data_IF_913008382159
#
_entry.id   IF_913008382159
#
_cell.length_a   1.000
_cell.length_b   1.000
_cell.length_c   1.000
_cell.angle_alpha   90.00
_cell.angle_beta   90.00
_cell.angle_gamma   90.00
#
_symmetry.space_group_name_H-M   'P 1'
#
loop_
_entity.id
_entity.type
_entity.pdbx_description
1 polymer ?
#
# COMPACT_ATOMS: atom_id res chain seq x y z
N UNK A 1 19.73 39.03 13.46
CA UNK A 1 19.10 39.17 11.67
C UNK A 1 17.82 38.40 11.97
N UNK A 2 16.21 38.78 12.15
CA UNK A 2 15.19 38.08 11.83
C UNK A 2 14.98 37.37 11.06
N UNK A 3 14.64 36.22 11.63
CA UNK A 3 14.71 35.14 10.43
C UNK A 3 12.89 34.63 10.82
N UNK A 4 12.16 35.78 10.16
CA UNK A 4 10.11 35.71 10.39
C UNK A 4 9.96 35.59 8.95
N UNK A 5 10.61 34.48 7.99
CA UNK A 5 9.90 34.48 6.94
C UNK A 5 8.88 33.45 7.10
N UNK A 6 6.98 34.25 6.61
CA UNK A 6 6.21 33.04 7.16
C UNK A 6 6.50 32.26 6.53
N UNK A 7 6.21 30.48 6.58
CA UNK A 7 6.25 29.20 6.13
C UNK A 7 5.75 30.27 4.56
N UNK A 8 6.38 29.54 3.57
CA UNK A 8 6.12 29.55 2.13
C UNK A 8 4.88 29.10 1.94
N UNK A 9 3.51 30.12 1.24
CA UNK A 9 2.73 29.64 1.01
C UNK A 9 2.26 28.67 -0.01
N UNK A 10 2.97 26.85 0.51
CA UNK A 10 2.16 26.11 -0.50
C UNK A 10 1.51 26.02 -1.52
N UNK A 11 1.48 26.35 -2.65
CA UNK A 11 0.92 26.68 -3.43
C UNK A 11 -0.03 25.62 -4.06
N UNK A 12 -1.68 25.64 -3.46
CA UNK A 12 -2.50 24.07 -3.14
C UNK A 12 -3.53 24.70 -4.56
N UNK A 13 -3.15 25.19 -5.77
CA UNK A 13 -3.85 25.42 -6.28
C UNK A 13 -3.70 24.07 -7.68
N UNK A 14 -2.67 23.24 -7.47
CA UNK A 14 -3.10 21.98 -8.26
C UNK A 14 -3.43 20.97 -7.60
N UNK A 15 -4.44 21.29 -6.20
CA UNK A 15 -5.07 19.97 -6.07
C UNK A 15 -6.77 20.38 -6.27
N UNK A 16 -7.22 18.89 -6.53
CA UNK A 16 -8.65 18.89 -6.62
C UNK A 16 -9.60 19.82 -5.38
N UNK A 17 -10.25 20.14 -5.40
CA UNK A 17 -11.22 21.37 -5.09
C UNK A 17 -11.32 20.61 -3.38
N UNK A 18 -11.93 19.47 -3.66
CA UNK A 18 -12.55 18.80 -2.51
C UNK A 18 -11.15 18.37 -1.30
N UNK A 19 -10.13 18.29 -2.03
CA UNK A 19 -8.82 18.20 -1.38
C UNK A 19 -7.99 19.38 -0.25
N UNK A 20 -8.21 20.00 -1.26
CA UNK A 20 -7.86 21.95 -0.93
C UNK A 20 -8.86 22.02 -0.05
N UNK A 21 -10.14 22.15 0.16
CA UNK A 21 -10.96 22.63 0.97
C UNK A 21 -11.00 21.46 2.32
N UNK A 22 -10.75 20.30 2.41
CA UNK A 22 -10.58 19.36 3.48
C UNK A 22 -9.33 19.73 4.21
N UNK A 23 -8.03 20.15 3.53
CA UNK A 23 -6.69 19.89 4.05
C UNK A 23 -7.07 21.50 5.07
N UNK A 24 -7.63 22.90 4.26
CA UNK A 24 -8.09 23.86 5.06
C UNK A 24 -8.67 23.65 6.13
N UNK A 25 -10.10 22.94 6.32
CA UNK A 25 -10.76 22.39 7.54
C UNK A 25 -9.84 22.07 8.26
N UNK A 26 -8.84 21.36 8.31
CA UNK A 26 -8.08 20.48 9.02
C UNK A 26 -6.96 21.04 9.98
N UNK A 27 -6.37 22.07 8.79
CA UNK A 27 -5.19 22.57 9.65
C UNK A 27 -5.33 23.34 10.71
N UNK A 28 -4.40 23.44 11.41
CA UNK A 28 -4.24 24.33 12.79
C UNK A 28 -5.11 23.27 13.69
N UNK A 29 -5.75 22.17 13.91
CA UNK A 29 -6.78 21.72 14.67
C UNK A 29 -6.15 20.30 15.21
N UNK A 30 -5.83 19.85 16.65
CA UNK A 30 -5.46 18.39 17.19
C UNK A 30 -6.76 17.82 15.78
N UNK A 31 -6.80 16.47 15.35
CA UNK A 31 -7.94 15.82 15.24
C UNK A 31 -8.57 14.53 15.76
N UNK A 32 -9.75 14.06 15.55
CA UNK A 32 -10.39 13.36 16.15
C UNK A 32 -10.19 12.25 15.23
N UNK A 33 -10.14 10.73 15.63
CA UNK A 33 -10.39 9.41 14.81
C UNK A 33 -11.81 9.93 14.17
N UNK A 34 -11.99 9.22 12.94
CA UNK A 34 -13.16 9.66 11.52
C UNK A 34 -13.94 8.88 12.51
N UNK A 35 -15.47 9.39 12.49
CA UNK A 35 -16.32 8.97 13.12
C UNK A 35 -17.47 7.90 12.28
N UNK A 36 -18.54 7.21 12.33
CA UNK A 36 -19.37 6.99 11.55
C UNK A 36 -19.68 7.80 10.57
N UNK A 37 -19.44 7.45 9.07
CA UNK A 37 -20.46 8.19 8.09
C UNK A 37 -21.00 7.30 6.92
N UNK A 38 -22.55 8.36 6.73
CA UNK A 38 -22.98 7.11 5.27
C UNK A 38 -22.51 7.21 4.28
N UNK A 39 -21.21 7.50 4.17
CA UNK A 39 -20.15 7.11 2.97
C UNK A 39 -19.64 5.70 3.47
N UNK A 40 -19.27 5.32 4.54
CA UNK A 40 -18.67 4.34 5.43
C UNK A 40 -19.78 3.37 5.57
N UNK A 41 -20.91 3.86 5.69
CA UNK A 41 -21.94 2.50 5.77
C UNK A 41 -22.49 1.73 4.41
N UNK A 42 -22.19 3.13 2.86
CA UNK A 42 -22.15 2.73 2.13
C UNK A 42 -21.53 1.91 0.62
N UNK A 43 -20.38 2.28 1.04
CA UNK A 43 -18.72 1.55 1.26
C UNK A 43 -18.82 -0.33 1.73
N UNK A 44 -19.33 -0.19 3.36
CA UNK A 44 -19.87 -1.84 3.42
C UNK A 44 -20.47 -1.86 2.86
N UNK A 45 -21.86 -1.34 2.64
CA UNK A 45 -22.84 -2.24 1.66
C UNK A 45 -22.83 -2.70 0.48
N UNK A 46 -21.88 -1.73 -0.47
CA UNK A 46 -20.87 -1.57 -1.52
C UNK A 46 -20.06 -3.22 -1.50
N UNK A 47 -19.49 -3.36 -0.54
CA UNK A 47 -18.62 -4.19 -0.10
C UNK A 47 -19.48 -5.67 0.27
N UNK A 48 -20.15 -5.39 0.60
CA UNK A 48 -21.12 -6.67 0.86
C UNK A 48 -22.02 -7.35 -0.38
N UNK A 49 -22.69 -6.26 -1.41
CA UNK A 49 -22.94 -6.55 -2.58
C UNK A 49 -21.74 -7.10 -3.54
N UNK A 50 -21.20 -7.00 -3.62
CA UNK A 50 -19.42 -7.40 -4.11
C UNK A 50 -19.77 -9.01 -3.69
N UNK A 51 -19.21 -9.07 -2.19
CA UNK A 51 -19.46 -10.40 -2.04
C UNK A 51 -20.42 -11.43 -2.01
N UNK A 52 -21.64 -10.65 -2.09
CA UNK A 52 -22.67 -11.35 -1.84
C UNK A 52 -22.78 -11.93 -3.62
N UNK A 53 -22.98 -11.34 -4.21
CA UNK A 53 -22.48 -11.72 -6.13
C UNK A 53 -21.56 -12.60 -5.96
N UNK A 54 -20.51 -12.96 -5.70
CA UNK A 54 -19.47 -14.33 -5.47
C UNK A 54 -20.25 -15.42 -4.65
N UNK A 55 -20.45 -15.05 -4.00
CA UNK A 55 -21.78 -16.42 -3.38
C UNK A 55 -22.90 -16.71 -3.78
N UNK A 56 -23.24 -15.92 -4.57
CA UNK A 56 -24.18 -16.36 -5.51
C UNK A 56 -23.93 -17.28 -6.72
N UNK A 57 -22.78 -16.83 -7.26
CA UNK A 57 -21.99 -17.43 -8.34
C UNK A 57 -21.62 -18.78 -7.90
N UNK A 58 -21.37 -19.55 -6.26
CA UNK A 58 -20.61 -20.51 -5.86
C UNK A 58 -22.02 -21.40 -5.74
N UNK A 59 -23.54 -20.48 -5.30
CA UNK A 59 -24.18 -21.44 -4.66
C UNK A 59 -25.30 -22.00 -6.19
N UNK A 60 -25.43 -20.67 -7.51
CA UNK A 60 -25.68 -21.08 -8.82
C UNK A 60 -24.77 -22.38 -9.34
N UNK A 61 -23.59 -21.99 -9.50
CA UNK A 61 -22.87 -23.75 -9.87
C UNK A 61 -23.01 -24.67 -9.04
N UNK A 62 -22.79 -24.78 -7.95
CA UNK A 62 -23.43 -25.94 -7.15
C UNK A 62 -24.69 -26.36 -7.06
N UNK A 63 -25.59 -25.38 -7.29
CA UNK A 63 -26.91 -26.29 -7.58
C UNK A 63 -27.50 -27.08 -8.97
N UNK A 64 -26.49 -26.65 -10.09
CA UNK A 64 -26.45 -27.06 -10.97
C UNK A 64 -25.92 -28.02 -11.18
N UNK A 65 -24.71 -28.57 -10.74
CA UNK A 65 -24.31 -29.53 -10.73
C UNK A 65 -25.00 -30.41 -9.53
N UNK A 66 -25.90 -30.29 -8.55
CA UNK A 66 -26.61 -31.29 -7.83
C UNK A 66 -28.06 -31.35 -8.61
N UNK A 67 -28.03 -30.73 -9.26
CA UNK A 67 -29.57 -31.03 -10.40
C UNK A 67 -29.72 -31.45 -11.41
N UNK A 68 -28.82 -31.40 -12.03
CA UNK A 68 -28.44 -32.69 -13.19
C UNK A 68 -27.38 -33.41 -12.89
N UNK A 69 -27.42 -34.42 -11.72
CA UNK A 69 -26.57 -35.19 -11.69
C UNK A 69 -26.56 -36.43 -12.66
N UNK A 70 -24.84 -36.58 -13.12
CA UNK A 70 -25.21 -37.66 -14.29
C UNK A 70 -25.01 -37.03 -15.50
N UNK A 71 -25.14 -35.68 -15.75
CA UNK A 71 -25.23 -35.34 -17.24
C UNK A 71 -24.03 -33.95 -17.52
N UNK A 72 -22.82 -35.03 -18.10
CA UNK A 72 -21.91 -34.04 -18.56
C UNK A 72 -21.96 -32.47 -18.39
N UNK A 73 -23.03 -31.87 -19.53
CA UNK A 73 -23.31 -30.48 -19.44
C UNK A 73 -23.70 -29.74 -18.41
N UNK A 74 -24.79 -30.33 -17.28
CA UNK A 74 -24.41 -30.10 -16.09
C UNK A 74 -22.99 -29.84 -15.42
N UNK A 75 -22.40 -30.78 -15.71
CA UNK A 75 -20.80 -30.62 -14.62
C UNK A 75 -20.25 -29.51 -15.41
N UNK A 76 -20.02 -29.57 -16.36
CA UNK A 76 -19.43 -28.43 -17.40
C UNK A 76 -20.33 -27.21 -17.20
N UNK A 77 -21.21 -26.80 -17.44
CA UNK A 77 -22.02 -25.61 -16.90
C UNK A 77 -21.83 -24.95 -15.03
N UNK A 78 -22.18 -26.32 -14.50
CA UNK A 78 -22.02 -25.89 -12.88
C UNK A 78 -20.17 -25.48 -12.36
N UNK A 79 -19.96 -26.08 -13.33
CA UNK A 79 -18.17 -25.77 -12.97
C UNK A 79 -17.50 -24.68 -12.93
N UNK A 80 -18.22 -24.30 -14.16
CA UNK A 80 -17.38 -23.01 -14.83
C UNK A 80 -17.76 -21.43 -13.17
N UNK A 81 -19.02 -21.04 -13.13
CA UNK A 81 -19.42 -20.46 -12.18
C UNK A 81 -18.58 -20.59 -10.58
N UNK A 82 -18.78 -22.13 -10.68
CA UNK A 82 -18.06 -22.53 -8.76
C UNK A 82 -16.32 -21.91 -9.57
N UNK A 83 -15.55 -22.35 -10.67
CA UNK A 83 -14.39 -21.86 -10.42
C UNK A 83 -13.96 -20.28 -10.58
N UNK A 84 -15.13 -19.77 -10.87
CA UNK A 84 -14.95 -18.27 -11.10
C UNK A 84 -14.97 -17.63 -9.26
N UNK A 85 -15.85 -18.20 -9.07
CA UNK A 85 -16.27 -17.84 -7.44
C UNK A 85 -14.68 -18.50 -6.55
N UNK A 86 -14.56 -19.65 -6.52
CA UNK A 86 -12.92 -20.19 -5.51
C UNK A 86 -11.74 -19.04 -6.72
N UNK A 87 -11.99 -18.65 -7.98
CA UNK A 87 -10.73 -17.58 -8.59
C UNK A 87 -11.02 -16.54 -7.43
N UNK A 88 -12.06 -15.75 -7.49
CA UNK A 88 -12.98 -14.42 -7.10
C UNK A 88 -12.84 -14.25 -5.68
N UNK A 89 -12.72 -15.43 -4.63
CA UNK A 89 -12.95 -15.53 -3.54
C UNK A 89 -12.59 -14.45 -2.77
N UNK A 90 -12.93 -13.70 -1.67
CA UNK A 90 -12.19 -12.72 -0.60
C UNK A 90 -10.89 -13.10 -0.07
N UNK A 91 -9.73 -12.22 -0.73
CA UNK A 91 -8.79 -12.66 -0.40
C UNK A 91 -7.97 -12.07 0.55
N UNK A 92 -7.80 -12.26 1.90
CA UNK A 92 -7.14 -11.57 2.81
C UNK A 92 -5.66 -10.96 2.30
N UNK A 93 -5.22 -10.20 3.18
CA UNK A 93 -3.93 -9.27 2.51
C UNK A 93 -2.74 -10.68 2.89
N UNK A 94 -2.19 -10.75 2.23
CA UNK A 94 -0.71 -11.82 2.15
C UNK A 94 0.21 -10.93 2.38
N UNK A 95 1.11 -11.52 2.90
CA UNK A 95 2.85 -11.23 2.79
C UNK A 95 3.69 -10.72 1.94
N UNK A 96 4.37 -9.93 1.07
CA UNK A 96 5.25 -10.45 0.14
C UNK A 96 6.09 -11.34 -0.41
N UNK A 97 5.98 -12.16 -1.11
CA UNK A 97 7.06 -13.33 -1.65
C UNK A 97 8.39 -12.94 -1.15
N UNK A 98 9.08 -13.60 -0.54
CA UNK A 98 10.58 -13.30 0.40
C UNK A 98 10.14 -12.44 1.30
N UNK A 99 9.34 -12.28 1.97
CA UNK A 99 9.50 -12.09 3.50
C UNK A 99 9.90 -13.15 4.33
N UNK A 100 10.61 -12.71 5.31
CA UNK A 100 11.15 -14.19 6.28
C UNK A 100 11.02 -13.12 7.77
N UNK A 101 10.88 -14.18 8.32
CA UNK A 101 10.03 -13.89 9.99
C UNK A 101 11.48 -13.66 10.79
N UNK A 102 11.43 -12.90 11.70
CA UNK A 102 12.40 -12.38 12.51
C UNK A 102 11.75 -12.78 13.84
N UNK A 103 12.83 -13.47 14.87
CA UNK A 103 12.19 -13.71 15.99
C UNK A 103 12.12 -12.78 17.37
N UNK A 104 11.17 -12.56 18.17
CA UNK A 104 11.57 -11.33 19.27
C UNK A 104 13.47 -12.11 19.97
N UNK A 105 13.34 -13.16 19.77
CA UNK A 105 15.12 -13.68 20.37
C UNK A 105 16.42 -12.95 19.46
N UNK A 106 15.87 -13.20 18.12
CA UNK A 106 16.72 -12.47 17.14
C UNK A 106 17.40 -10.84 16.84
N UNK A 107 16.00 -10.27 17.02
CA UNK A 107 16.02 -8.99 17.41
C UNK A 107 15.16 -8.22 18.22
N UNK A 108 15.51 -8.06 19.63
CA UNK A 108 15.15 -8.05 21.14
C UNK A 108 14.65 -6.65 20.83
N UNK A 109 15.99 -5.65 20.17
CA UNK A 109 15.86 -4.12 20.59
C UNK A 109 14.79 -3.77 19.49
N UNK A 110 14.77 -4.36 18.11
CA UNK A 110 13.91 -3.97 17.35
C UNK A 110 11.79 -4.25 17.64
N UNK A 111 12.03 -5.41 18.61
CA UNK A 111 10.59 -6.02 19.02
C UNK A 111 10.29 -5.18 19.90
N UNK A 112 11.19 -4.61 20.85
CA UNK A 112 11.46 -3.54 22.24
C UNK A 112 10.80 -2.66 21.71
N UNK A 113 11.52 -1.70 20.79
CA UNK A 113 11.43 -0.26 20.40
C UNK A 113 9.59 -0.61 19.49
N UNK A 114 9.57 -1.32 19.13
CA UNK A 114 8.08 -1.72 17.91
C UNK A 114 7.11 -1.08 19.27
N UNK A 115 7.50 -2.45 20.14
CA UNK A 115 6.05 -2.05 21.22
C UNK A 115 6.10 -0.93 22.14
N UNK A 116 7.13 -0.36 22.53
CA UNK A 116 6.85 0.67 23.38
C UNK A 116 6.26 2.15 22.33
N UNK A 117 7.15 2.02 21.11
CA UNK A 117 5.87 2.88 20.24
C UNK A 117 4.84 2.22 20.46
N UNK A 118 4.50 1.04 20.17
CA UNK A 118 3.09 0.93 19.81
C UNK A 118 2.16 1.23 20.94
N UNK A 119 2.62 0.88 22.49
CA UNK A 119 1.82 1.05 23.29
C UNK A 119 1.77 2.80 23.88
N UNK A 120 3.28 3.56 23.13
CA UNK A 120 2.56 5.20 22.86
C UNK A 120 1.12 5.68 22.08
N UNK A 121 1.53 5.07 20.84
CA UNK A 121 0.58 4.73 19.62
C UNK A 121 -0.81 4.45 20.12
N UNK A 122 -1.11 3.73 21.21
CA UNK A 122 -2.17 2.44 21.72
C UNK A 122 -2.94 1.68 20.49
N UNK A 123 -1.57 1.29 19.69
CA UNK A 123 -1.65 0.07 18.76
C UNK A 123 -1.34 -0.77 19.53
N UNK A 124 -1.88 -2.66 19.19
CA UNK A 124 -1.33 -3.64 19.52
C UNK A 124 0.52 -3.94 19.05
N UNK A 125 0.72 -4.05 20.14
CA UNK A 125 2.50 -4.71 19.57
C UNK A 125 2.43 -5.66 18.49
N UNK A 126 3.36 -5.89 17.53
CA UNK A 126 3.04 -6.36 16.54
C UNK A 126 4.14 -7.85 16.88
N UNK A 127 2.91 -9.07 17.12
CA UNK A 127 3.04 -10.55 17.26
C UNK A 127 3.97 -11.26 16.48
N UNK A 128 4.49 -10.86 14.79
CA UNK A 128 5.80 -10.86 14.33
C UNK A 128 6.27 -10.15 13.51
N UNK A 129 7.48 -9.68 13.65
CA UNK A 129 8.16 -8.99 12.71
C UNK A 129 8.71 -9.83 11.15
N UNK A 130 8.42 -9.28 10.02
CA UNK A 130 9.09 -9.76 8.41
C UNK A 130 10.00 -8.87 8.30
N UNK A 131 10.77 -9.51 7.93
CA UNK A 131 11.92 -8.41 7.07
C UNK A 131 11.93 -8.64 5.42
N UNK A 132 12.09 -7.80 4.24
CA UNK A 132 12.05 -7.91 3.16
C UNK A 132 12.90 -7.15 2.09
N UNK A 133 14.28 -8.06 1.36
CA UNK A 133 15.66 -7.80 1.05
C UNK A 133 14.79 -6.56 -0.14
N UNK A 134 14.25 -6.10 -1.22
CA UNK A 134 13.73 -5.74 -1.68
C UNK A 134 12.64 -4.29 -1.75
N UNK A 135 12.31 -4.50 -0.47
CA UNK A 135 11.31 -3.71 -0.09
C UNK A 135 11.60 -2.13 0.21
N UNK A 136 11.15 -0.90 -0.45
CA UNK A 136 11.34 0.21 0.27
C UNK A 136 10.00 0.75 0.70
N UNK A 137 10.08 -0.01 1.93
CA UNK A 137 8.48 0.04 2.82
C UNK A 137 8.45 -0.38 4.07
N UNK A 138 8.05 0.09 4.95
CA UNK A 138 7.64 -0.53 5.99
C UNK A 138 6.10 -0.20 6.53
N UNK A 139 5.17 -1.35 6.72
CA UNK A 139 4.09 -1.58 6.85
C UNK A 139 3.49 -2.85 8.51
N UNK A 140 2.41 -1.74 8.87
CA UNK A 140 1.79 -2.75 10.09
C UNK A 140 0.88 -3.36 9.92
N UNK A 141 0.99 -4.67 9.52
CA UNK A 141 -0.47 -5.49 8.50
C UNK A 141 -1.24 -6.21 9.74
N UNK A 142 -2.03 -7.07 9.09
CA UNK A 142 -3.42 -8.07 9.66
C UNK A 142 -3.45 -9.27 9.14
N UNK A 143 -2.40 -9.96 8.13
CA UNK A 143 -2.94 -11.03 7.32
C UNK A 143 -3.58 -12.23 7.61
N UNK A 144 -4.13 -12.64 6.70
CA UNK A 144 -5.18 -14.22 6.76
C UNK A 144 -5.95 -13.83 7.38
N UNK A 145 -7.06 -14.70 8.16
CA UNK A 145 -8.26 -15.16 8.95
C UNK A 145 -8.02 -14.52 10.12
N UNK A 146 -6.84 -14.69 10.91
CA UNK A 146 -6.65 -14.85 12.27
C UNK A 146 -6.51 -12.91 12.20
N UNK A 147 -6.36 -12.14 11.36
CA UNK A 147 -5.76 -10.85 11.78
C UNK A 147 -4.63 -10.79 12.25
N UNK A 148 -3.49 -11.64 13.05
CA UNK A 148 -2.34 -11.45 13.89
C UNK A 148 -1.50 -10.16 13.55
N UNK A 149 -1.39 -8.80 14.36
CA UNK A 149 -0.33 -7.96 13.81
C UNK A 149 0.95 -8.28 13.52
N UNK A 150 1.58 -7.86 12.26
CA UNK A 150 2.24 -8.19 11.48
C UNK A 150 3.46 -6.80 11.10
N UNK A 151 4.62 -6.69 11.66
CA UNK A 151 5.12 -5.52 11.33
C UNK A 151 6.26 -5.88 10.38
N UNK A 152 6.07 -5.84 8.71
CA UNK A 152 6.86 -5.72 7.71
C UNK A 152 7.41 -4.61 7.67
N UNK A 153 9.00 -5.09 7.79
CA UNK A 153 10.33 -3.89 7.43
C UNK A 153 11.33 -4.20 6.46
N UNK A 154 10.88 -3.15 5.23
CA UNK A 154 11.63 -3.02 3.93
C UNK A 154 13.36 -3.00 4.14
N UNK A 155 14.44 -3.71 4.42
CA UNK A 155 15.53 -3.42 4.90
C UNK A 155 16.42 -2.29 4.25
N UNK A 156 16.13 -2.34 2.37
CA UNK A 156 16.73 -0.89 2.04
C UNK A 156 16.12 -0.05 2.18
N UNK A 157 14.68 0.20 2.79
CA UNK A 157 14.53 1.70 3.81
C UNK A 157 15.47 1.40 5.06
N UNK A 158 15.14 0.43 5.93
CA UNK A 158 15.90 0.52 7.00
C UNK A 158 17.26 1.31 7.08
N UNK A 159 18.24 0.98 6.07
CA UNK A 159 19.28 1.23 5.79
C UNK A 159 19.70 2.66 5.36
N UNK A 160 18.24 3.40 4.64
CA UNK A 160 18.50 4.57 4.59
C UNK A 160 17.60 5.56 5.52
N UNK A 161 17.34 5.53 6.89
CA UNK A 161 16.91 5.92 7.79
C UNK A 161 17.47 6.36 8.58
N UNK A 162 17.65 7.60 9.08
CA UNK A 162 18.54 7.98 10.04
C UNK A 162 17.75 7.46 11.83
N UNK A 163 17.93 6.93 12.96
CA UNK A 163 17.56 6.76 14.01
C UNK A 163 15.91 7.54 14.34
N UNK A 164 16.35 8.69 14.45
CA UNK A 164 14.93 9.91 14.22
C UNK A 164 14.06 9.41 13.28
N UNK A 165 14.11 8.88 12.17
CA UNK A 165 13.13 8.37 11.00
C UNK A 165 13.04 7.15 11.08
N UNK A 166 13.62 6.40 11.70
CA UNK A 166 13.24 4.92 12.50
C UNK A 166 11.70 4.74 12.89
N UNK A 167 11.99 6.10 13.88
CA UNK A 167 11.26 5.93 15.42
C UNK A 167 9.61 6.38 14.68
N UNK A 168 9.94 7.61 13.56
CA UNK A 168 8.54 7.83 12.52
C UNK A 168 8.09 7.10 11.57
N UNK A 169 9.48 6.26 10.96
CA UNK A 169 8.48 4.97 10.56
C UNK A 169 7.53 4.34 11.37
N UNK A 170 7.79 3.65 12.50
CA UNK A 170 7.22 2.79 13.56
C UNK A 170 5.96 3.78 14.20
N UNK A 171 6.44 4.77 14.36
CA UNK A 171 5.13 5.37 14.98
C UNK A 171 3.73 5.91 13.98
N UNK A 172 4.00 6.12 13.01
CA UNK A 172 3.52 6.54 11.43
C UNK A 172 2.72 5.41 10.88
N UNK A 173 3.12 4.08 10.80
CA UNK A 173 3.10 2.59 10.55
C UNK A 173 1.70 1.95 11.41
N UNK A 174 2.37 2.15 13.01
CA UNK A 174 1.36 1.69 13.88
C UNK A 174 0.04 2.20 13.87
N UNK A 175 0.52 4.02 14.13
CA UNK A 175 -0.36 4.89 14.35
C UNK A 175 -1.73 4.52 13.52
N UNK A 176 -1.18 4.29 11.83
CA UNK A 176 -2.27 3.65 10.87
C UNK A 176 -2.97 2.23 11.71
N UNK A 177 -3.20 1.58 12.08
CA UNK A 177 -4.05 0.61 12.64
C UNK A 177 -5.16 1.20 13.49
N UNK A 178 -4.54 2.27 14.29
CA UNK A 178 -5.87 3.08 15.33
C UNK A 178 -6.46 3.83 14.51
N UNK A 179 -5.98 4.13 13.37
CA UNK A 179 -6.76 5.28 12.55
C UNK A 179 -7.68 5.45 12.36
N UNK A 180 -8.66 3.69 11.86
CA UNK A 180 -10.21 3.94 11.71
C UNK A 180 -10.40 4.41 10.43
N UNK A 181 -9.38 4.08 9.85
CA UNK A 181 -9.15 3.78 8.15
C UNK A 181 -10.10 2.84 7.68
N UNK A 182 -11.28 3.02 6.66
CA UNK A 182 -11.84 1.73 6.22
C UNK A 182 -10.89 0.53 5.46
N UNK A 183 -10.16 1.18 5.03
CA UNK A 183 -8.93 0.66 4.13
C UNK A 183 -8.29 -0.62 5.03
N UNK A 184 -8.30 -0.47 6.17
CA UNK A 184 -7.84 -1.57 7.13
C UNK A 184 -8.46 -2.67 7.24
N UNK A 185 -9.64 -2.50 7.43
CA UNK A 185 -10.99 -3.16 7.63
C UNK A 185 -10.57 -4.48 7.02
N UNK A 186 -11.74 -5.80 7.08
CA UNK A 186 -11.43 -6.52 6.11
C UNK A 186 -12.05 -6.83 4.89
N UNK A 187 -13.82 -6.13 5.05
CA UNK A 187 -14.53 -6.02 3.93
C UNK A 187 -14.08 -5.34 2.92
N UNK A 188 -13.68 -3.78 3.19
CA UNK A 188 -13.55 -2.74 2.04
C UNK A 188 -12.21 -3.97 1.20
N UNK A 189 -11.28 -4.20 1.84
CA UNK A 189 -10.08 -3.95 1.25
C UNK A 189 -10.27 -5.68 0.07
N UNK A 190 -11.08 -6.49 1.15
CA UNK A 190 -11.23 -7.89 -0.16
C UNK A 190 -12.27 -7.48 -0.97
N UNK A 191 -13.12 -6.41 -0.87
CA UNK A 191 -14.39 -5.91 -1.80
C UNK A 191 -13.63 -5.26 -3.07
N UNK A 192 -12.36 -4.31 -2.98
CA UNK A 192 -11.62 -3.98 -3.74
C UNK A 192 -11.09 -4.81 -4.31
N UNK A 193 -10.05 -5.43 -3.92
CA UNK A 193 -8.94 -6.65 -4.19
C UNK A 193 -10.11 -7.57 -5.22
N UNK A 194 -11.15 -8.17 -4.97
CA UNK A 194 -12.20 -8.89 -5.66
C UNK A 194 -12.05 -8.65 -6.75
N UNK A 195 -12.70 -7.37 -7.04
CA UNK A 195 -13.13 -6.55 -8.13
C UNK A 195 -12.21 -6.36 -9.19
N UNK A 196 -11.05 -5.75 -8.37
CA UNK A 196 -10.15 -5.23 -9.21
C UNK A 196 -9.14 -6.44 -9.95
N UNK A 197 -9.63 -7.53 -9.40
CA UNK A 197 -8.98 -9.14 -10.17
C UNK A 197 -10.02 -9.32 -11.01
N UNK A 198 -11.51 -9.27 -11.36
CA UNK A 198 -12.68 -9.64 -11.94
C UNK A 198 -12.43 -8.69 -13.18
N UNK A 199 -11.68 -7.24 -13.05
CA UNK A 199 -11.77 -6.47 -13.95
C UNK A 199 -10.05 -6.55 -14.58
N UNK A 200 -9.09 -7.09 -14.27
CA UNK A 200 -8.20 -7.52 -14.33
C UNK A 200 -8.21 -8.71 -15.58
N UNK A 201 -9.00 -9.50 -14.72
CA UNK A 201 -9.13 -10.36 -15.91
C UNK A 201 -10.21 -10.77 -17.06
N UNK A 202 -11.09 -9.71 -16.95
CA UNK A 202 -11.87 -9.40 -18.19
C UNK A 202 -11.31 -8.44 -19.14
N UNK A 203 -10.60 -7.26 -18.81
CA UNK A 203 -9.87 -6.90 -19.37
C UNK A 203 -8.65 -7.14 -20.01
N UNK A 204 -7.85 -8.29 -19.01
CA UNK A 204 -6.48 -8.45 -19.46
C UNK A 204 -6.51 -10.09 -20.09
N UNK A 205 -7.74 -10.64 -20.01
CA UNK A 205 -8.19 -11.46 -21.79
C UNK A 205 -7.80 -10.31 -23.10
N UNK A 206 -6.28 -10.06 -22.82
CA UNK A 206 -5.72 -9.12 -24.15
C UNK A 206 -5.28 -10.67 -25.01
N UNK A 207 -5.76 -11.15 -25.68
CA UNK A 207 -4.72 -12.19 -27.03
C UNK A 207 -3.55 -11.44 -27.54
N UNK A 208 -2.62 -11.66 -26.19
CA UNK A 208 -1.27 -10.88 -26.61
C UNK A 208 -0.75 -11.78 -27.98
N UNK A 209 -0.47 -11.50 -28.85
CA UNK A 209 -0.52 -11.94 -30.14
C UNK A 209 -0.11 -13.35 -30.27
N UNK A 210 -0.80 -14.77 -30.46
CA UNK A 210 -0.49 -15.50 -31.16
C UNK A 210 0.69 -15.04 -31.92
N UNK A 211 1.52 -15.46 -31.90
CA UNK A 211 2.72 -15.09 -33.17
C UNK A 211 2.11 -15.88 -34.12
N UNK A 212 2.04 -15.56 -35.40
CA UNK A 212 1.39 -16.40 -36.67
C UNK A 212 2.93 -16.86 -36.58
N UNK A 213 2.67 -18.36 -36.42
CA UNK A 213 3.50 -19.47 -37.06
C UNK A 213 2.63 -19.75 -37.91
N UNK A 214 2.90 -19.08 -39.08
CA UNK A 214 2.63 -19.20 -40.53
C UNK A 214 2.47 -20.73 -40.79
N UNK A 215 1.08 -21.16 -40.86
CA UNK A 215 1.10 -22.78 -41.37
C UNK A 215 0.46 -22.42 -42.67
N UNK A 216 1.10 -22.72 -44.23
CA UNK A 216 1.25 -21.96 -44.59
C UNK A 216 -0.22 -22.89 -45.32
N UNK A 217 -0.51 -23.85 -45.02
CA UNK A 217 -1.87 -24.94 -45.39
C UNK A 217 -3.10 -24.25 -45.58
N UNK A 218 -3.45 -23.48 -44.02
CA UNK A 218 -4.72 -22.88 -43.92
C UNK A 218 -4.99 -22.12 -44.50
N UNK A 219 -4.32 -21.05 -45.46
CA UNK A 219 -4.44 -19.50 -45.99
C UNK A 219 -5.82 -19.50 -47.26
N UNK A 220 -5.91 -20.91 -47.49
CA UNK A 220 -6.41 -21.33 -48.85
C UNK A 220 -8.31 -21.51 -49.09
N UNK A 221 -8.70 -21.53 -47.49
CA UNK A 221 -10.29 -21.17 -47.32
C UNK A 221 -10.78 -20.07 -46.44
N UNK A 222 -11.50 -19.03 -47.16
CA UNK A 222 -11.63 -17.56 -47.24
C UNK A 222 -12.57 -17.54 -46.18
N UNK A 223 -13.35 -18.40 -45.63
CA UNK A 223 -14.59 -18.31 -44.76
C UNK A 223 -13.95 -18.20 -43.34
N UNK A 224 -12.90 -18.62 -42.60
CA UNK A 224 -13.08 -18.38 -41.15
C UNK A 224 -12.30 -17.50 -40.92
N UNK A 225 -11.53 -16.26 -41.77
CA UNK A 225 -10.86 -15.01 -41.46
C UNK A 225 -12.62 -14.11 -40.71
N UNK A 226 -13.10 -14.13 -41.67
CA UNK A 226 -14.57 -13.30 -41.14
C UNK A 226 -15.06 -13.93 -39.70
N UNK A 227 -15.14 -15.06 -39.39
CA UNK A 227 -15.73 -15.27 -38.17
C UNK A 227 -14.49 -15.76 -36.70
N UNK A 228 -12.73 -15.48 -37.26
CA UNK A 228 -12.52 -15.08 -35.94
C UNK A 228 -12.47 -13.75 -36.13
N UNK A 229 -12.33 -12.88 -36.56
CA UNK A 229 -12.64 -11.20 -36.55
C UNK A 229 -13.98 -11.47 -35.66
N UNK A 230 -15.34 -11.57 -36.02
CA UNK A 230 -16.25 -11.71 -35.42
C UNK A 230 -15.94 -12.35 -33.70
N UNK A 231 -15.66 -13.61 -33.95
CA UNK A 231 -15.60 -14.12 -32.45
C UNK A 231 -14.51 -13.05 -31.21
N UNK A 232 -13.26 -12.81 -31.90
CA UNK A 232 -12.67 -11.61 -30.99
C UNK A 232 -13.23 -10.57 -30.72
N UNK A 233 -14.16 -9.54 -31.63
CA UNK A 233 -14.87 -8.66 -31.70
C UNK A 233 -15.95 -8.70 -30.61
N UNK A 234 -17.06 -10.31 -30.66
CA UNK A 234 -17.62 -10.49 -29.58
C UNK A 234 -17.39 -10.77 -28.29
N UNK A 235 -15.82 -10.89 -28.10
CA UNK A 235 -15.51 -11.22 -26.82
C UNK A 235 -15.08 -10.03 -26.18
N UNK A 236 -14.67 -8.99 -26.92
CA UNK A 236 -14.20 -7.35 -26.39
C UNK A 236 -15.20 -6.77 -25.87
N UNK A 237 -16.22 -7.41 -27.15
CA UNK A 237 -17.56 -6.24 -26.57
C UNK A 237 -18.36 -6.90 -25.30
N UNK A 238 -18.32 -8.29 -24.96
CA UNK A 238 -18.67 -8.88 -24.17
C UNK A 238 -18.30 -8.71 -22.63
N UNK A 239 -16.51 -8.74 -22.97
CA UNK A 239 -15.79 -8.86 -21.62
C UNK A 239 -15.97 -7.32 -21.38
N UNK A 240 -15.98 -6.04 -22.04
CA UNK A 240 -15.91 -4.20 -21.89
C UNK A 240 -17.35 -4.16 -21.15
N UNK A 241 -18.58 -4.64 -21.87
CA UNK A 241 -19.94 -4.83 -21.05
C UNK A 241 -20.03 -5.27 -19.50
N UNK A 242 -19.71 -6.54 -19.20
CA UNK A 242 -19.32 -7.34 -18.36
C UNK A 242 -17.90 -6.21 -17.09
N UNK A 243 -17.14 -6.06 -17.73
CA UNK A 243 -16.10 -5.35 -17.28
C UNK A 243 -16.35 -3.51 -16.46
N UNK A 244 -17.45 -2.98 -17.02
CA UNK A 244 -17.87 -1.87 -17.10
C UNK A 244 -18.84 -1.57 -15.45
N UNK A 245 -19.83 -2.07 -15.12
CA UNK A 245 -20.23 -2.57 -13.50
C UNK A 245 -19.30 -2.67 -12.72
N UNK A 246 -18.06 -3.57 -12.72
CA UNK A 246 -17.12 -3.79 -12.25
C UNK A 246 -16.20 -2.72 -12.08
N UNK A 247 -15.60 -1.65 -12.98
CA UNK A 247 -15.05 -0.41 -12.76
C UNK A 247 -16.28 0.42 -11.95
N UNK A 248 -17.20 1.36 -12.56
CA UNK A 248 -17.50 1.67 -12.02
C UNK A 248 -17.98 1.46 -10.13
N UNK A 249 -18.09 -0.04 -9.81
CA UNK A 249 -18.30 -0.14 -8.65
C UNK A 249 -16.41 -0.23 -7.97
N UNK A 250 -15.40 -0.53 -8.74
CA UNK A 250 -14.12 -0.27 -8.17
C UNK A 250 -14.15 1.33 -7.74
N UNK A 251 -14.66 2.21 -8.67
CA UNK A 251 -14.30 3.39 -8.76
C UNK A 251 -15.10 4.48 -7.41
N UNK A 252 -16.58 3.70 -7.61
CA UNK A 252 -17.53 3.98 -6.45
C UNK A 252 -16.68 3.33 -5.31
N UNK A 253 -16.37 2.46 -4.75
CA UNK A 253 -15.51 2.52 -3.73
C UNK A 253 -14.35 3.41 -3.28
N UNK A 254 -13.64 3.08 -4.36
CA UNK A 254 -12.39 3.89 -4.10
C UNK A 254 -12.64 5.66 -3.58
N UNK A 255 -13.57 6.05 -4.42
CA UNK A 255 -14.55 7.55 -4.04
C UNK A 255 -14.78 7.70 -2.61
N UNK A 256 -15.76 6.79 -2.17
CA UNK A 256 -16.50 6.64 -0.80
C UNK A 256 -15.26 6.53 0.17
N UNK A 257 -14.43 5.98 -0.01
CA UNK A 257 -13.36 5.65 1.01
C UNK A 257 -12.43 6.68 1.21
N UNK A 258 -11.90 7.00 -0.20
CA UNK A 258 -10.69 8.09 -0.10
C UNK A 258 -11.10 8.64 0.90
N UNK A 259 -11.81 9.74 0.98
CA UNK A 259 -12.32 11.04 1.70
C UNK A 259 -11.95 10.82 3.53
N UNK A 260 -12.04 9.46 3.97
CA UNK A 260 -12.18 9.19 5.24
C UNK A 260 -10.80 8.64 5.53
N UNK A 261 -10.19 7.92 4.07
CA UNK A 261 -8.62 7.69 4.61
C UNK A 261 -7.69 8.54 4.53
N UNK A 262 -7.92 9.36 3.62
CA UNK A 262 -7.30 11.07 3.86
C UNK A 262 -7.40 11.37 4.86
N UNK A 263 -8.16 11.67 6.15
CA UNK A 263 -8.40 11.95 7.04
C UNK A 263 -7.78 11.04 8.33
N UNK A 264 -7.93 9.70 7.91
CA UNK A 264 -7.19 8.60 8.75
C UNK A 264 -5.37 8.44 8.53
N UNK A 265 -5.31 9.12 7.40
CA UNK A 265 -3.69 9.52 7.56
C UNK A 265 -3.36 10.84 8.23
N UNK A 266 -3.87 11.73 7.84
CA UNK A 266 -3.73 12.84 8.82
C UNK A 266 -3.64 12.63 10.23
N UNK A 267 -4.76 12.22 10.80
CA UNK A 267 -5.04 11.69 12.53
C UNK A 267 -3.87 10.76 12.56
N UNK A 268 -4.04 9.75 12.12
CA UNK A 268 -2.16 8.65 12.17
C UNK A 268 -1.27 9.28 12.57
N UNK A 269 -0.66 10.58 11.55
CA UNK A 269 0.06 11.12 11.41
C UNK A 269 0.55 12.32 13.05
N UNK A 270 -0.79 12.85 13.63
CA UNK A 270 -0.67 13.65 14.74
C UNK A 270 -0.73 12.52 15.74
N UNK A 271 -1.22 11.42 15.99
CA UNK A 271 -0.56 10.64 16.84
C UNK A 271 0.56 10.22 17.53
N UNK A 272 1.16 9.66 15.32
CA UNK A 272 2.29 9.19 15.43
C UNK A 272 3.41 10.28 15.76
N UNK A 273 3.02 12.04 15.56
CA UNK A 273 3.90 12.59 16.18
C UNK A 273 4.00 12.71 17.88
N UNK A 274 2.49 12.77 18.57
CA UNK A 274 2.76 12.79 19.81
C UNK A 274 3.13 11.66 20.51
N UNK A 275 3.15 10.30 19.90
CA UNK A 275 3.44 9.17 20.50
C UNK A 275 5.38 9.76 20.36
N UNK A 276 6.14 10.33 19.00
CA UNK A 276 7.60 10.58 19.08
C UNK A 276 8.16 11.61 18.94
N UNK A 277 7.81 12.40 17.48
CA UNK A 277 7.73 14.03 17.73
C UNK A 277 7.38 14.26 16.13
N UNK A 278 6.89 15.44 15.69
CA UNK A 278 6.56 16.33 14.25
C UNK A 278 7.41 15.48 13.53
N UNK A 279 8.68 16.05 14.13
CA UNK A 279 9.86 16.35 13.09
C UNK A 279 10.10 14.77 12.10
N UNK A 280 9.74 14.04 13.55
CA UNK A 280 10.31 12.41 12.76
C UNK A 280 8.98 11.47 12.48
N UNK A 281 8.30 12.06 12.09
CA UNK A 281 6.96 11.46 11.05
C UNK A 281 7.24 12.47 9.61
N UNK A 282 7.60 13.56 9.88
CA UNK A 282 7.29 14.54 8.76
C UNK A 282 9.13 14.08 8.03
N UNK A 283 10.26 13.93 8.68
CA UNK A 283 11.38 13.62 7.70
C UNK A 283 11.80 12.05 7.60
N UNK A 284 10.22 10.77 8.38
CA UNK A 284 10.13 9.70 7.23
C UNK A 284 9.17 9.68 5.85
N UNK A 285 8.50 10.69 6.54
CA UNK A 285 7.19 11.03 5.43
C UNK A 285 8.47 11.65 3.92
N UNK A 286 9.35 12.48 4.20
CA UNK A 286 10.70 12.98 2.84
C UNK A 286 11.28 12.09 3.03
N UNK A 287 11.88 10.93 3.46
CA UNK A 287 12.44 9.71 3.22
C UNK A 287 11.73 8.81 2.43
N UNK A 288 10.83 8.78 2.70
CA UNK A 288 9.51 7.44 1.53
C UNK A 288 9.69 8.92 0.39
N UNK A 289 9.21 10.23 -0.11
CA UNK A 289 9.39 10.96 -1.45
C UNK A 289 10.96 10.66 -1.88
N UNK A 290 12.03 10.87 -1.20
CA UNK A 290 13.09 10.56 -1.58
C UNK A 290 13.41 9.37 -1.88
N UNK A 291 12.61 8.32 -1.94
CA UNK A 291 13.08 7.22 -2.66
C UNK A 291 14.29 6.62 -3.03
N UNK A 292 13.85 7.41 -4.74
CA UNK A 292 15.00 7.20 -5.48
C UNK A 292 16.32 7.58 -5.44
N UNK A 293 16.11 9.04 -4.70
CA UNK A 293 17.74 9.49 -4.15
C UNK A 293 18.25 9.20 -3.13
N UNK A 294 17.56 8.50 -2.42
CA UNK A 294 18.21 7.84 -1.24
C UNK A 294 18.13 6.24 -1.02
N UNK A 295 17.70 5.11 -2.43
CA UNK A 295 17.75 4.02 -2.34
C UNK A 295 19.39 3.70 -3.90
N UNK A 296 19.33 5.00 -4.99
CA UNK A 296 20.65 5.30 -5.81
C UNK A 296 21.68 4.76 -5.38
N UNK A 297 21.93 5.34 -3.52
CA UNK A 297 23.55 5.59 -3.47
C UNK A 297 23.60 4.04 -2.75
N UNK A 298 22.09 3.76 -2.07
CA UNK A 298 22.72 2.18 -1.36
C UNK A 298 22.88 1.13 -2.42
N UNK A 299 22.13 1.18 -3.44
CA UNK A 299 22.82 0.31 -4.68
C UNK A 299 23.85 0.38 -5.31
N UNK A 300 23.97 1.74 -5.54
CA UNK A 300 25.58 2.19 -5.76
C UNK A 300 26.66 1.48 -4.65
N UNK A 301 26.51 1.59 -3.32
CA UNK A 301 27.78 0.98 -2.25
C UNK A 301 27.49 -0.55 -2.44
N UNK A 302 25.90 -0.77 -2.46
CA UNK A 302 25.95 -2.42 -2.41
C UNK A 302 26.51 -3.17 -3.63
N UNK A 303 26.99 -2.49 -5.11
CA UNK A 303 27.55 -2.89 -5.81
C UNK A 303 29.35 -2.89 -5.53
N UNK A 304 29.54 -1.94 -5.25
CA UNK A 304 30.66 -1.73 -4.40
C UNK A 304 31.62 -2.76 -3.71
N UNK A 305 29.99 -3.74 -3.18
CA UNK A 305 30.65 -4.99 -2.08
C UNK A 305 30.68 -4.21 -0.58
N UNK A 306 29.98 -2.83 -0.53
CA UNK A 306 30.50 -2.08 1.17
C UNK A 306 29.40 -2.59 1.94
N UNK A 307 29.89 -3.04 3.20
CA UNK A 307 28.88 -2.81 4.39
C UNK A 307 27.80 -2.70 5.08
N UNK A 308 26.75 -3.07 5.44
CA UNK A 308 25.39 -2.16 5.74
C UNK A 308 25.66 -1.30 6.74
N UNK A 309 27.27 -1.16 7.34
CA UNK A 309 27.22 0.44 8.25
C UNK A 309 28.11 1.50 7.29
N UNK A 310 28.96 0.91 6.33
CA UNK A 310 29.79 1.99 5.52
C UNK A 310 28.51 2.64 4.64
N UNK A 311 27.35 1.32 4.04
CA UNK A 311 26.23 1.83 2.98
C UNK A 311 25.62 3.16 4.08
N UNK A 312 25.19 3.10 4.96
CA UNK A 312 24.62 3.52 6.22
C UNK A 312 25.13 4.69 6.23
N UNK A 313 26.53 4.86 6.65
CA UNK A 313 27.23 6.27 6.51
C UNK A 313 27.60 7.16 5.32
N UNK A 314 27.39 6.28 4.40
CA UNK A 314 27.57 7.04 3.27
C UNK A 314 25.97 7.72 2.86
N UNK A 315 25.21 7.23 3.13
CA UNK A 315 23.70 7.63 2.41
C UNK A 315 23.73 8.71 3.29
N UNK A 316 23.71 8.43 4.83
CA UNK A 316 23.28 9.16 5.85
C UNK A 316 24.00 11.19 6.37
N UNK A 317 25.46 10.34 5.40
CA UNK A 317 26.28 12.21 5.32
C UNK A 317 26.07 13.01 4.04
N UNK A 318 24.66 11.88 3.04
CA UNK A 318 24.31 12.70 2.06
C UNK A 318 23.31 13.59 2.71
N UNK A 319 23.20 14.91 2.50
CA UNK A 319 22.03 15.85 2.78
C UNK A 319 21.46 16.06 1.33
N UNK A 320 20.01 15.69 1.01
CA UNK A 320 19.64 15.52 -0.42
C UNK A 320 19.01 17.08 -0.90
N UNK A 321 19.22 18.26 0.00
CA UNK A 321 19.19 19.23 0.15
C UNK A 321 17.89 19.69 0.23
N UNK A 322 17.36 20.65 1.02
CA UNK A 322 15.86 21.18 1.26
C UNK A 322 15.57 21.76 0.32
N UNK A 323 16.46 22.33 -1.00
CA UNK A 323 15.42 22.57 -2.27
C UNK A 323 15.02 21.31 -2.84
N UNK A 324 15.62 20.05 -2.92
CA UNK A 324 15.06 18.86 -3.63
C UNK A 324 13.67 18.34 -3.11
N UNK A 325 14.00 18.51 -1.20
CA UNK A 325 13.06 17.85 -0.59
C UNK A 325 11.32 18.69 -0.93
N UNK A 326 11.90 20.03 -1.17
CA UNK A 326 10.81 20.95 -1.23
C UNK A 326 9.98 20.94 -2.56
N UNK A 327 10.62 20.43 -3.57
CA UNK A 327 10.45 20.41 -5.27
C UNK A 327 9.69 19.12 -5.26
N UNK A 328 9.92 17.80 -4.65
CA UNK A 328 9.51 16.56 -4.81
C UNK A 328 8.42 16.32 -3.62
N UNK A 329 7.83 17.52 -2.84
CA UNK A 329 6.79 17.91 -1.94
C UNK A 329 5.89 18.63 -2.87
N UNK A 330 6.24 19.44 -3.46
CA UNK A 330 5.52 20.06 -4.58
C UNK A 330 5.06 19.17 -5.90
N UNK A 331 5.57 18.48 -6.36
CA UNK A 331 5.43 17.16 -7.50
C UNK A 331 4.43 16.55 -6.59
N UNK A 332 4.76 15.90 -5.57
CA UNK A 332 3.03 15.30 -4.84
C UNK A 332 2.27 15.58 -4.61
N UNK A 333 2.07 16.83 -4.92
CA UNK A 333 0.78 17.33 -4.91
C UNK A 333 0.32 17.87 -6.52
N UNK A 334 1.00 17.90 -7.32
CA UNK A 334 0.53 17.84 -8.64
C UNK A 334 -0.04 16.62 -9.12
N UNK A 335 0.62 15.20 -8.74
CA UNK A 335 0.61 14.00 -8.85
C UNK A 335 -1.00 13.51 -8.30
N UNK A 336 -1.72 14.45 -7.35
CA UNK A 336 -2.46 13.96 -6.81
C UNK A 336 -4.16 13.83 -7.19
N UNK A 337 -4.43 12.44 -7.32
CA UNK A 337 -5.75 11.88 -7.78
C UNK A 337 -6.90 12.57 -6.65
N UNK A 338 -8.14 12.90 -7.26
CA UNK A 338 -9.30 13.35 -6.73
C UNK A 338 -9.93 11.79 -5.99
N UNK A 339 -9.28 10.40 -6.40
CA UNK A 339 -9.74 9.50 -5.51
C UNK A 339 -8.74 8.66 -4.90
N UNK A 340 -7.60 9.21 -4.53
CA UNK A 340 -5.88 8.77 -4.20
C UNK A 340 -6.78 8.80 -2.78
N UNK A 341 -6.59 7.60 -1.32
CA UNK A 341 -6.78 7.38 -0.63
C UNK A 341 -5.97 8.08 0.03
N UNK A 342 -4.54 8.22 0.11
CA UNK A 342 -3.36 8.37 0.68
C UNK A 342 -3.52 9.94 0.38
N UNK A 343 -3.19 11.01 1.45
CA UNK A 343 -3.00 12.11 0.91
C UNK A 343 -1.61 12.50 0.56
N UNK A 344 -1.67 14.22 0.17
CA UNK A 344 -0.20 14.20 -0.52
C UNK A 344 1.02 14.41 0.61
N UNK A 345 2.07 14.45 0.49
CA UNK A 345 2.85 14.16 1.70
C UNK A 345 3.43 15.18 1.89
N UNK A 346 3.45 16.85 0.96
CA UNK A 346 3.77 17.87 1.46
C UNK A 346 2.18 18.75 2.19
N UNK A 347 1.01 18.03 2.18
CA UNK A 347 -0.04 18.35 2.87
C UNK A 347 0.25 17.58 4.46
N UNK A 348 0.69 16.52 3.98
CA UNK A 348 0.87 15.51 5.67
C UNK A 348 1.85 16.50 6.37
N UNK A 349 3.08 17.02 5.97
CA UNK A 349 3.72 17.88 6.10
C UNK A 349 3.47 19.42 6.68
N UNK A 350 2.92 19.72 6.32
CA UNK A 350 2.38 21.30 6.82
C UNK A 350 0.95 21.29 7.79
N UNK A 351 0.48 19.98 7.79
CA UNK A 351 -0.79 19.47 8.74
C UNK A 351 -0.04 19.37 9.88
N UNK A 352 1.06 18.52 10.04
CA UNK A 352 2.21 18.11 11.45
C UNK A 352 3.01 19.35 11.72
N UNK A 353 3.00 20.36 11.03
CA UNK A 353 3.76 21.13 11.55
C UNK A 353 3.05 22.88 11.95
N UNK A 354 1.86 22.62 11.49
CA UNK A 354 1.16 23.66 11.96
C UNK A 354 -0.27 23.02 12.88
N UNK A 355 0.30 21.68 13.41
CA UNK A 355 -1.06 21.69 14.31
C UNK A 355 -0.38 21.49 16.02
N UNK A 356 0.38 22.05 16.05
CA UNK A 356 1.45 22.43 17.90
C UNK A 356 1.32 20.97 18.32
N UNK A 357 1.37 20.12 17.86
CA UNK A 357 1.66 18.94 18.65
C UNK A 357 2.32 18.72 19.49
N UNK A 358 2.00 18.20 20.71
CA UNK A 358 2.84 18.18 21.96
C UNK A 358 3.51 16.58 21.83
N UNK A 359 4.77 16.85 21.80
CA UNK A 359 5.58 15.98 20.97
C UNK A 359 5.53 14.61 22.39
N UNK A 360 6.07 13.59 22.02
CA UNK A 360 6.54 12.26 22.93
C UNK A 360 7.85 12.26 23.51
N UNK A 361 8.16 11.14 23.60
CA UNK A 361 9.15 10.74 23.84
C UNK A 361 9.91 9.32 23.96
N UNK A 362 8.69 8.74 23.23
CA UNK A 362 9.37 7.18 22.55
C UNK A 362 9.99 7.10 21.24
N UNK A 363 10.93 7.65 21.24
CA UNK A 363 12.10 7.66 20.31
C UNK A 363 12.85 6.55 19.97
N UNK A 364 13.61 6.40 19.32
CA UNK A 364 15.19 5.67 19.22
C UNK A 364 16.62 6.05 18.85
N UNK A 365 16.74 6.07 20.17
CA UNK A 365 18.42 6.68 19.79
C UNK A 365 19.11 5.72 19.08
N UNK A 366 20.37 6.75 18.90
CA UNK A 366 21.85 5.89 17.64
C UNK A 366 22.04 4.74 18.36
N UNK A 367 22.50 4.82 19.98
CA UNK A 367 23.24 3.16 20.39
C UNK A 367 21.89 2.42 20.55
N UNK A 368 20.40 2.74 20.36
CA UNK A 368 19.16 1.56 19.89
C UNK A 368 19.40 1.38 18.63
N UNK A 369 18.90 2.27 17.48
CA UNK A 369 19.49 1.87 16.25
C UNK A 369 20.36 0.95 15.76
N UNK A 370 21.56 1.07 16.44
CA UNK A 370 22.97 0.36 15.94
C UNK A 370 22.76 -1.63 16.50
N UNK A 371 22.35 -1.31 17.99
CA UNK A 371 21.68 -2.65 18.27
C UNK A 371 20.76 -3.35 17.34
N UNK A 372 19.86 -2.51 16.73
CA UNK A 372 18.90 -3.00 15.56
C UNK A 372 19.70 -3.70 14.43
N UNK A 373 20.69 -2.57 13.88
CA UNK A 373 21.53 -3.34 13.02
C UNK A 373 22.68 -4.16 13.05
N UNK A 374 22.98 -4.40 14.38
CA UNK A 374 23.38 -5.87 14.77
C UNK A 374 22.99 -6.80 14.79
N UNK A 375 21.81 -7.20 15.34
CA UNK A 375 20.82 -7.94 15.18
C UNK A 375 20.26 -8.50 13.86
N UNK A 376 20.00 -7.21 12.53
CA UNK A 376 19.47 -7.86 11.27
C UNK A 376 20.88 -7.85 10.95
N UNK A 377 21.90 -7.46 10.90
CA UNK A 377 23.24 -7.76 10.23
C UNK A 377 23.27 -9.43 9.19
N UNK A 378 22.47 -10.29 9.48
CA UNK A 378 22.63 -11.33 8.50
C UNK A 378 22.15 -11.36 7.73
N UNK A 379 20.69 -10.62 7.44
CA UNK A 379 19.52 -10.28 6.98
C UNK A 379 19.81 -8.48 6.41
N UNK A 380 20.56 -8.24 7.02
CA UNK A 380 21.13 -7.28 5.94
C UNK A 380 22.22 -6.88 4.93
N UNK A 381 23.04 -8.28 5.24
CA UNK A 381 24.42 -8.46 4.54
C UNK A 381 23.57 -9.17 3.31
N UNK A 382 22.80 -10.27 3.60
CA UNK A 382 21.79 -10.95 2.18
C UNK A 382 20.90 -9.86 1.58
N UNK A 383 20.79 -9.23 2.17
CA UNK A 383 19.71 -7.79 1.38
C UNK A 383 20.99 -6.67 0.34
N UNK A 384 21.88 -6.63 1.24
CA UNK A 384 23.38 -6.12 0.13
C UNK A 384 23.53 -6.69 -1.33
N UNK A 385 23.83 -8.22 -1.34
CA UNK A 385 23.85 -9.16 -1.96
C UNK A 385 23.22 -9.42 -3.10
N UNK A 386 21.67 -9.10 -2.35
CA UNK A 386 20.41 -9.20 -3.28
C UNK A 386 20.36 -7.99 -4.37
N UNK A 387 20.19 -6.87 -3.82
CA UNK A 387 20.68 -5.11 -4.06
C UNK A 387 21.60 -5.32 -5.00
N UNK A 388 23.04 -5.69 -4.83
CA UNK A 388 23.99 -5.62 -6.03
C UNK A 388 23.81 -6.26 -7.50
N UNK A 389 22.59 -7.36 -7.22
CA UNK A 389 22.11 -7.88 -8.45
C UNK A 389 21.20 -7.63 -9.43
N UNK A 390 20.62 -6.55 -8.68
CA UNK A 390 19.39 -6.12 -9.81
C UNK A 390 20.27 -5.01 -10.45
N UNK A 391 19.86 -4.55 -12.04
CA UNK A 391 20.12 -4.21 -12.88
C UNK A 391 19.66 -2.76 -13.08
#
# INVERSE_FOLDING_TARGET
MNLSSPPEEVRTDPLPRDTRRRFLRLRGRRLDRPGHTAAKLAALALSAVVHAVTAAFLAAGVFIVTGWRGNVIGWLCGSVPIAIAIWTRPRTIRLPDGAEEVTGAEAPALFEAAGRIAGAVGAAPPAAVYVHDRLYRCAYLRPGLRRRPVLLVGLPLLLALTPRERAGMLAAELARDVSGDPRRGLLVPSALATVGEWRRALTGMRVEGYRDYGDPLLEANSAVKGGRMASQAIGKVTGWILAWPLFLAELALRRLVSARSQHAVYFADQVAARAVSSRAVVEYADALLMAESRLTPVMAAARRGETAEEIRRAVLSRDPGTALVAARREDSLAGQSPWQAEPPAALRALLLESAGVEEGTAGIGSGESDRIDAELSRHLARTIRELSRIT
#
